data_IF_022267945315
#
_entry.id   IF_022267945315
#
_cell.length_a   1.000
_cell.length_b   1.000
_cell.length_c   1.000
_cell.angle_alpha   90.00
_cell.angle_beta   90.00
_cell.angle_gamma   90.00
#
_symmetry.space_group_name_H-M   'P 1'
#
loop_
_entity.id
_entity.type
_entity.pdbx_description
1 polymer ?
#
# COMPACT_ATOMS: atom_id res chain seq x y z
N UNK A 1 2.32 -16.43 3.53
CA UNK A 1 3.29 -15.91 2.55
C UNK A 1 2.19 -15.75 1.58
N UNK A 2 2.25 -14.54 1.42
CA UNK A 2 1.07 -14.25 0.21
C UNK A 2 1.71 -14.78 -1.54
N UNK A 3 0.96 -15.84 -1.40
CA UNK A 3 1.62 -16.83 -2.40
C UNK A 3 -0.08 -17.09 -3.52
N UNK A 4 -1.42 -16.40 -3.47
CA UNK A 4 -2.58 -16.33 -3.69
C UNK A 4 -2.50 -16.32 -5.49
N UNK A 5 -2.42 -17.08 -6.20
CA UNK A 5 -2.34 -17.34 -7.48
C UNK A 5 -3.42 -16.66 -8.20
N UNK A 6 -4.53 -16.42 -7.35
CA UNK A 6 -5.63 -16.37 -7.72
C UNK A 6 -6.07 -14.81 -7.59
N UNK A 7 -6.17 -14.20 -8.57
CA UNK A 7 -6.25 -12.45 -9.00
C UNK A 7 -7.55 -12.53 -9.46
N UNK A 8 -8.58 -13.27 -8.90
CA UNK A 8 -10.24 -12.54 -9.36
C UNK A 8 -10.88 -11.56 -8.56
N UNK A 9 -9.98 -11.11 -7.57
CA UNK A 9 -10.71 -10.18 -7.09
C UNK A 9 -9.92 -8.76 -6.63
N UNK A 10 -8.86 -8.63 -7.87
CA UNK A 10 -8.28 -7.21 -8.62
C UNK A 10 -8.90 -6.26 -9.18
N UNK A 11 -9.91 -6.68 -10.06
CA UNK A 11 -11.27 -5.84 -10.60
C UNK A 11 -12.13 -5.43 -9.32
N UNK A 12 -12.53 -5.97 -8.41
CA UNK A 12 -13.77 -5.98 -7.58
C UNK A 12 -12.66 -4.64 -6.18
N UNK A 13 -11.21 -5.14 -5.96
CA UNK A 13 -10.50 -4.06 -5.08
C UNK A 13 -10.00 -2.48 -5.76
N UNK A 14 -9.90 -2.72 -7.08
CA UNK A 14 -9.20 -1.82 -7.94
C UNK A 14 -11.22 -0.70 -7.69
N UNK A 15 -12.10 -1.33 -8.55
CA UNK A 15 -13.51 -0.49 -8.12
C UNK A 15 -13.71 0.00 -6.96
N UNK A 16 -13.42 -1.03 -5.81
CA UNK A 16 -13.43 -0.23 -4.75
C UNK A 16 -12.57 1.15 -4.12
N UNK A 17 -11.02 0.84 -4.74
CA UNK A 17 -10.66 2.10 -4.56
C UNK A 17 -10.89 3.27 -5.31
N UNK A 18 -11.32 2.85 -6.92
CA UNK A 18 -11.80 4.03 -7.40
C UNK A 18 -13.28 4.90 -6.58
N UNK A 19 -14.09 4.17 -6.22
CA UNK A 19 -15.65 4.70 -5.40
C UNK A 19 -15.14 5.48 -4.17
N UNK A 20 -13.97 5.26 -3.71
CA UNK A 20 -13.21 5.91 -2.41
C UNK A 20 -12.96 7.10 -2.59
N UNK A 21 -11.90 6.92 -4.15
CA UNK A 21 -11.60 8.19 -4.86
C UNK A 21 -11.86 9.15 -5.21
N UNK A 22 -13.13 8.66 -5.95
CA UNK A 22 -14.43 9.63 -6.00
C UNK A 22 -15.23 10.22 -5.11
N UNK A 23 -15.16 9.91 -4.29
CA UNK A 23 -16.06 10.12 -2.72
C UNK A 23 -15.15 11.17 -2.27
N UNK A 24 -13.83 10.94 -1.81
CA UNK A 24 -12.58 12.01 -1.37
C UNK A 24 -12.83 13.21 -2.41
N UNK A 25 -12.87 12.86 -3.86
CA UNK A 25 -12.89 14.23 -4.83
C UNK A 25 -14.04 15.26 -4.50
N UNK A 26 -15.21 14.39 -4.94
CA UNK A 26 -16.19 15.36 -3.86
C UNK A 26 -16.18 16.05 -2.66
N UNK A 27 -15.68 15.91 -2.05
CA UNK A 27 -15.50 15.93 -0.55
C UNK A 27 -14.14 17.68 -0.66
N UNK A 28 -13.12 17.52 -1.76
CA UNK A 28 -12.07 18.02 -1.71
C UNK A 28 -11.32 17.20 -0.46
N UNK A 29 -11.06 15.99 -0.47
CA UNK A 29 -10.62 14.76 0.67
C UNK A 29 -9.45 14.46 -0.58
N UNK A 30 -7.74 14.73 0.49
CA UNK A 30 -7.05 14.40 -0.25
C UNK A 30 -6.72 12.64 0.55
N UNK A 31 -6.80 11.74 -0.66
CA UNK A 31 -7.00 10.48 -0.28
C UNK A 31 -5.00 9.60 -0.51
N UNK A 32 -4.41 9.06 0.29
CA UNK A 32 -3.29 8.65 0.75
C UNK A 32 -3.25 7.31 0.88
N UNK A 33 -2.80 6.51 -0.52
CA UNK A 33 -2.87 4.90 -0.04
C UNK A 33 -0.85 4.70 0.27
N UNK A 34 -1.70 3.77 0.71
CA UNK A 34 0.06 3.31 1.62
C UNK A 34 0.66 1.95 1.58
N UNK A 35 1.28 1.63 0.64
CA UNK A 35 1.78 0.06 1.41
C UNK A 35 2.90 0.18 2.31
N UNK A 36 2.38 -0.30 3.24
CA UNK A 36 3.31 -0.99 4.62
C UNK A 36 4.73 -1.51 4.23
N UNK A 37 5.33 -0.68 5.11
CA UNK A 37 7.35 -2.22 5.22
C UNK A 37 6.55 -3.53 5.70
N UNK A 38 7.18 -4.30 4.66
CA UNK A 38 7.37 -6.03 4.36
C UNK A 38 8.83 -6.27 5.42
N UNK A 39 8.89 -7.19 6.12
CA UNK A 39 10.24 -7.69 6.35
C UNK A 39 10.78 -8.74 5.08
N UNK A 40 12.14 -8.26 5.03
CA UNK A 40 12.85 -8.57 3.92
C UNK A 40 12.51 -10.01 2.99
N UNK A 41 12.81 -10.79 4.24
CA UNK A 41 12.38 -12.41 3.62
C UNK A 41 10.59 -13.03 3.14
N UNK A 42 9.56 -12.24 3.77
CA UNK A 42 8.32 -12.32 3.29
C UNK A 42 8.41 -11.51 2.13
N UNK A 43 8.72 -10.33 1.76
CA UNK A 43 8.36 -9.22 0.83
C UNK A 43 9.27 -10.18 -0.44
N UNK A 44 10.39 -10.93 -0.56
CA UNK A 44 11.66 -11.35 -1.44
C UNK A 44 10.81 -12.86 -2.03
N UNK A 45 9.45 -13.56 -0.98
CA UNK A 45 8.50 -14.46 -1.36
C UNK A 45 7.41 -14.49 -1.29
N UNK A 46 6.77 -13.11 -1.89
CA UNK A 46 5.47 -12.84 -2.27
C UNK A 46 5.38 -13.43 -3.81
N UNK A 47 3.91 -13.32 -4.08
CA UNK A 47 4.22 -13.81 -5.81
C UNK A 47 4.54 -12.55 -6.38
N UNK A 48 5.24 -12.67 -7.53
CA UNK A 48 5.46 -11.46 -8.43
C UNK A 48 4.50 -11.44 -9.33
N UNK A 49 3.77 -12.10 -9.56
CA UNK A 49 3.13 -11.91 -10.57
C UNK A 49 2.01 -11.02 -9.74
N UNK A 50 1.35 -11.20 -8.53
CA UNK A 50 0.22 -10.43 -7.34
C UNK A 50 1.00 -9.47 -7.41
N UNK A 51 1.94 -8.80 -7.16
CA UNK A 51 2.67 -7.64 -6.77
C UNK A 51 2.20 -7.07 -7.61
N UNK A 52 3.19 -7.37 -8.79
CA UNK A 52 2.97 -6.30 -10.33
C UNK A 52 1.39 -6.27 -10.73
N UNK A 53 0.20 -6.80 -9.85
CA UNK A 53 -1.06 -6.67 -10.86
C UNK A 53 -1.18 -5.63 -9.52
N UNK A 54 -1.10 -5.72 -8.65
CA UNK A 54 -1.56 -4.81 -7.11
C UNK A 54 -0.98 -3.21 -7.77
N UNK A 55 0.30 -3.04 -7.94
CA UNK A 55 0.98 -2.16 -8.54
C UNK A 55 0.46 -1.27 -9.64
N UNK A 56 0.21 -2.04 -10.54
CA UNK A 56 -0.46 -1.94 -12.07
C UNK A 56 -1.48 -1.39 -11.61
N UNK A 57 -2.92 -2.12 -10.69
CA UNK A 57 -3.82 -1.12 -10.49
C UNK A 57 -4.16 0.06 -9.74
N UNK A 58 -2.96 -0.06 -8.67
CA UNK A 58 -2.79 0.96 -7.76
C UNK A 58 -2.38 2.35 -8.40
N UNK A 59 -1.54 2.02 -9.48
CA UNK A 59 -0.82 2.96 -11.04
C UNK A 59 -2.44 3.35 -11.21
N UNK A 60 -3.17 2.72 -12.01
CA UNK A 60 -4.19 3.11 -12.33
C UNK A 60 -5.59 3.55 -11.89
N UNK A 61 -5.79 3.74 -10.48
CA UNK A 61 -6.46 4.47 -10.06
C UNK A 61 -5.98 5.87 -9.31
N UNK A 62 -4.19 6.30 -9.27
CA UNK A 62 -3.83 7.32 -9.05
C UNK A 62 -4.10 8.19 -10.21
N UNK A 63 -3.23 7.52 -11.66
CA UNK A 63 -3.44 7.96 -12.73
C UNK A 63 -5.05 8.85 -13.14
N UNK A 64 -6.34 7.83 -12.76
CA UNK A 64 -7.53 8.03 -12.82
C UNK A 64 -7.79 9.47 -11.99
N UNK A 65 -7.34 9.51 -10.71
CA UNK A 65 -7.73 10.86 -9.60
C UNK A 65 -6.31 11.70 -9.41
N UNK A 66 -5.97 12.05 -9.88
CA UNK A 66 -4.10 12.57 -10.09
C UNK A 66 -4.08 13.67 -9.13
N UNK A 67 -5.37 14.64 -9.18
CA UNK A 67 -5.43 15.47 -7.69
C UNK A 67 -6.34 14.99 -6.50
N UNK A 68 -6.56 13.91 -6.46
CA UNK A 68 -7.00 13.22 -5.27
C UNK A 68 -6.41 12.43 -4.78
N UNK A 69 -5.68 11.62 -5.39
CA UNK A 69 -5.43 10.00 -4.96
C UNK A 69 -3.12 10.37 -4.94
N UNK A 70 -2.54 9.82 -3.80
CA UNK A 70 -1.16 9.70 -3.79
C UNK A 70 -0.75 8.46 -3.72
N UNK A 71 -0.03 7.73 -3.90
CA UNK A 71 0.38 6.54 -3.45
C UNK A 71 2.09 6.43 -2.60
N UNK A 72 2.24 6.11 -1.65
CA UNK A 72 3.13 6.29 -0.56
C UNK A 72 3.43 4.40 -0.43
N UNK A 73 4.70 4.25 -1.14
CA UNK A 73 5.44 2.84 -1.02
C UNK A 73 7.00 2.89 -0.14
N UNK A 74 6.47 1.99 1.45
CA UNK A 74 7.17 1.79 2.01
C UNK A 74 7.51 0.79 2.04
N UNK A 75 7.25 -0.27 1.42
CA UNK A 75 7.02 -1.92 1.30
C UNK A 75 8.23 -2.66 1.24
N UNK A 76 9.48 -1.46 0.45
CA UNK A 76 10.95 -2.03 0.32
C UNK A 76 11.63 -1.11 1.39
N UNK A 77 10.97 -0.23 2.27
CA UNK A 77 12.01 1.14 3.16
C UNK A 77 13.33 0.45 4.35
N UNK A 78 14.42 0.65 4.06
CA UNK A 78 15.09 0.18 4.67
C UNK A 78 15.25 0.42 6.08
N UNK A 79 14.51 1.49 6.44
CA UNK A 79 14.64 2.02 7.73
C UNK A 79 14.11 1.15 9.13
N UNK A 80 13.18 0.31 8.36
CA UNK A 80 12.54 -0.42 9.65
C UNK A 80 13.52 -1.83 9.49
N UNK A 81 13.28 -2.15 11.03
CA UNK A 81 14.23 -3.47 11.21
C UNK A 81 13.31 -4.69 11.38
N UNK A 82 13.44 -5.75 12.46
CA UNK A 82 13.00 -6.86 12.87
C UNK A 82 11.99 -5.96 14.28
N UNK A 83 12.66 -5.31 14.90
CA UNK A 83 12.20 -4.54 16.14
C UNK A 83 10.61 -3.99 16.31
N UNK A 84 11.08 -3.42 14.25
CA UNK A 84 9.43 -2.54 13.91
C UNK A 84 8.25 -3.91 13.72
N UNK A 85 8.55 -4.94 14.01
CA UNK A 85 7.53 -5.58 13.43
C UNK A 85 7.10 -6.87 14.07
N UNK A 86 5.29 -6.76 14.53
CA UNK A 86 4.78 -7.87 15.04
C UNK A 86 5.32 -9.53 14.46
N UNK A 87 4.91 -9.18 13.61
CA UNK A 87 5.41 -10.34 12.40
C UNK A 87 5.57 -10.29 11.15
N UNK A 88 6.17 -11.19 9.74
CA UNK A 88 6.41 -10.70 8.74
C UNK A 88 5.55 -9.30 8.02
N UNK A 89 4.66 -9.27 8.28
CA UNK A 89 3.94 -8.35 7.22
C UNK A 89 2.51 -6.98 8.05
N UNK A 90 3.02 -7.28 9.71
CA UNK A 90 2.25 -6.58 10.26
C UNK A 90 3.57 -5.53 11.43
N UNK A 91 3.11 -4.34 11.57
CA UNK A 91 4.17 -3.37 12.51
C UNK A 91 3.58 -3.71 13.92
N UNK A 92 4.52 -3.17 14.75
CA UNK A 92 4.33 -3.36 16.01
C UNK A 92 4.51 -1.99 16.91
N UNK A 93 3.81 -1.39 17.32
CA UNK A 93 3.62 -0.26 17.95
C UNK A 93 4.55 0.68 17.65
N UNK A 94 5.84 -0.14 17.86
CA UNK A 94 6.83 1.21 17.52
C UNK A 94 7.24 1.89 16.43
N UNK A 95 7.04 0.32 15.10
CA UNK A 95 7.40 0.21 13.87
C UNK A 95 5.52 1.19 13.25
N UNK A 96 4.75 0.97 13.62
CA UNK A 96 3.49 1.90 13.27
C UNK A 96 4.10 3.48 13.69
N UNK A 97 4.44 3.95 14.68
CA UNK A 97 4.95 5.07 15.31
C UNK A 97 6.23 5.63 13.93
N UNK A 98 6.74 4.96 13.89
CA UNK A 98 8.20 5.32 12.77
C UNK A 98 7.39 5.48 11.29
N UNK A 99 6.30 4.45 10.82
CA UNK A 99 5.85 4.73 9.45
C UNK A 99 4.90 5.77 9.71
N UNK A 100 3.83 6.30 10.35
CA UNK A 100 3.29 7.29 10.98
C UNK A 100 4.30 8.84 10.78
N UNK A 101 5.13 8.59 11.53
CA UNK A 101 6.42 9.85 11.22
C UNK A 101 6.72 9.99 9.52
N UNK A 102 7.12 8.76 8.85
CA UNK A 102 7.40 8.86 7.42
C UNK A 102 6.38 9.30 7.06
N UNK A 103 4.64 8.59 7.05
CA UNK A 103 3.53 9.26 6.21
C UNK A 103 3.65 10.65 6.75
N UNK A 104 3.81 11.43 7.12
CA UNK A 104 3.64 12.58 8.12
C UNK A 104 4.66 13.45 6.93
N UNK A 105 5.80 13.16 6.82
CA UNK A 105 6.53 13.67 5.78
C UNK A 105 6.93 13.83 4.53
N UNK A 106 5.60 13.05 3.70
CA UNK A 106 5.20 12.79 2.58
C UNK A 106 3.84 13.54 2.14
N UNK A 107 3.14 14.32 2.99
CA UNK A 107 1.72 14.68 2.75
C UNK A 107 2.00 16.27 3.04
#
# INVERSE_FOLDING_TARGET
>A
MNRYEDLSHGDVNEARLCHMAAWCQKRGISLVLVATPLWRSYRAAQNPAQTADMHRRIAAVVARFPQTVRFLDFSADPAFTANDFFDSDHLNTLGAVKLSRKVKGKI
#
